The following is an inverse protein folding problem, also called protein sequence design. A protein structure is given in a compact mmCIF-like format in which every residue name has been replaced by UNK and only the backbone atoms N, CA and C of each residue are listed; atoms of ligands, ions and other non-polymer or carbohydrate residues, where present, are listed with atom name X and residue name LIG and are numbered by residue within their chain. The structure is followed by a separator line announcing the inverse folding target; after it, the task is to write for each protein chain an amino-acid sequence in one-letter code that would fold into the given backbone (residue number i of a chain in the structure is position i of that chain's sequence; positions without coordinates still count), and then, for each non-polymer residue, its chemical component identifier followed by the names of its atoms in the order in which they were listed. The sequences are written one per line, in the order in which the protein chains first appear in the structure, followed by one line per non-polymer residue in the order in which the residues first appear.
data_IF_595560734729
#
_entry.id   IF_595560734729
#
_cell.length_a   1.000
_cell.length_b   1.000
_cell.length_c   1.000
_cell.angle_alpha   90.00
_cell.angle_beta   90.00
_cell.angle_gamma   90.00
#
_symmetry.space_group_name_H-M   'P 1'
#
loop_
_entity.id
_entity.type
_entity.pdbx_description
1 polymer ?
#
# COMPACT_ATOMS: atom_id res chain seq x y z
N UNK A 1 -26.90 7.50 -26.04
CA UNK A 1 -27.60 8.27 -26.63
C UNK A 1 -28.84 9.03 -25.23
N UNK A 2 -28.96 9.07 -23.99
CA UNK A 2 -29.76 9.54 -23.08
C UNK A 2 -29.47 10.29 -22.59
N UNK A 3 -28.02 10.42 -21.90
CA UNK A 3 -26.53 11.04 -20.99
C UNK A 3 -26.96 12.40 -21.84
N UNK A 4 -26.71 12.47 -22.85
CA UNK A 4 -26.16 13.70 -23.37
C UNK A 4 -27.47 14.62 -23.88
N UNK A 5 -28.61 14.27 -24.07
CA UNK A 5 -29.39 14.44 -24.13
C UNK A 5 -29.75 15.30 -22.47
N UNK A 6 -29.63 14.58 -21.62
CA UNK A 6 -29.64 15.23 -20.28
C UNK A 6 -29.03 16.29 -19.45
N UNK A 7 -28.14 16.43 -20.14
CA UNK A 7 -26.85 17.31 -19.90
C UNK A 7 -27.72 18.69 -20.59
N UNK A 8 -27.92 18.21 -21.94
CA UNK A 8 -28.09 19.19 -22.69
C UNK A 8 -29.49 20.78 -22.37
N UNK A 9 -30.49 19.62 -21.63
CA UNK A 9 -31.76 20.08 -21.12
C UNK A 9 -31.27 20.70 -19.62
N UNK A 10 -30.57 20.34 -19.44
CA UNK A 10 -30.10 20.80 -17.90
C UNK A 10 -29.48 22.33 -17.94
N UNK A 11 -28.35 22.18 -18.73
CA UNK A 11 -27.41 23.71 -19.10
C UNK A 11 -29.05 24.72 -19.61
N UNK A 12 -30.02 23.86 -20.81
CA UNK A 12 -30.86 25.20 -21.18
C UNK A 12 -31.73 25.80 -20.21
N UNK A 13 -32.11 25.01 -18.82
CA UNK A 13 -32.79 25.45 -17.70
C UNK A 13 -31.75 26.53 -16.97
N UNK A 14 -30.35 26.13 -17.38
CA UNK A 14 -29.58 27.11 -16.06
C UNK A 14 -28.83 28.40 -17.18
N UNK A 15 -29.27 28.36 -18.33
CA UNK A 15 -29.37 29.20 -19.47
C UNK A 15 -30.75 30.27 -18.97
N UNK A 16 -31.81 29.85 -19.01
CA UNK A 16 -33.18 30.38 -18.84
C UNK A 16 -32.93 31.10 -17.84
N UNK A 17 -33.05 30.08 -16.86
CA UNK A 17 -32.74 31.19 -15.56
C UNK A 17 -32.00 32.23 -15.63
N UNK A 18 -30.50 32.27 -15.97
CA UNK A 18 -29.58 33.31 -15.94
C UNK A 18 -29.96 34.58 -16.94
N UNK A 19 -31.14 34.45 -18.13
CA UNK A 19 -31.60 35.27 -19.05
C UNK A 19 -32.65 36.18 -18.57
N UNK A 20 -33.41 35.32 -17.42
CA UNK A 20 -34.64 35.28 -16.93
C UNK A 20 -34.07 36.91 -15.30
N UNK A 21 -33.03 36.52 -15.13
CA UNK A 21 -32.56 37.27 -13.84
C UNK A 21 -32.67 36.68 -12.87
N UNK A 22 -33.52 35.36 -12.57
CA UNK A 22 -33.57 34.37 -11.67
C UNK A 22 -32.39 34.28 -10.75
N UNK A 23 -31.36 34.85 -10.65
CA UNK A 23 -30.03 33.91 -9.64
C UNK A 23 -30.52 33.27 -8.69
N UNK A 24 -31.45 33.75 -7.16
CA UNK A 24 -31.53 32.44 -6.41
C UNK A 24 -31.77 31.41 -6.50
N UNK A 25 -32.57 31.19 -7.93
CA UNK A 25 -33.12 30.13 -7.99
C UNK A 25 -32.58 29.28 -8.81
N UNK A 26 -31.46 29.89 -9.93
CA UNK A 26 -30.38 29.44 -10.63
C UNK A 26 -28.86 28.70 -9.16
N UNK A 27 -28.96 29.72 -9.08
CA UNK A 27 -27.86 28.81 -7.72
C UNK A 27 -28.54 27.51 -7.08
N UNK A 28 -29.84 27.73 -6.37
CA UNK A 28 -30.44 26.31 -5.95
C UNK A 28 -30.41 25.24 -6.89
N UNK A 29 -30.64 25.69 -8.51
CA UNK A 29 -30.88 24.69 -8.88
C UNK A 29 -29.52 24.22 -9.53
N UNK A 30 -28.51 24.68 -9.46
CA UNK A 30 -27.02 23.93 -9.73
C UNK A 30 -26.48 23.17 -8.68
N UNK A 31 -26.89 23.68 -7.50
CA UNK A 31 -26.63 23.04 -6.14
C UNK A 31 -27.24 21.83 -6.04
N UNK A 32 -28.51 21.46 -6.78
CA UNK A 32 -29.50 20.43 -6.69
C UNK A 32 -29.11 19.37 -7.32
N UNK A 33 -28.25 20.04 -8.78
CA UNK A 33 -28.25 19.32 -9.98
C UNK A 33 -26.63 18.55 -9.60
N UNK A 34 -26.09 19.51 -8.62
CA UNK A 34 -24.32 18.51 -8.33
C UNK A 34 -25.07 17.78 -7.38
N UNK A 35 -25.89 17.88 -6.14
CA UNK A 35 -26.05 17.13 -5.55
C UNK A 35 -26.73 15.48 -5.65
N UNK A 36 -27.48 15.96 -6.82
CA UNK A 36 -27.97 14.54 -7.47
C UNK A 36 -27.38 14.01 -8.23
N UNK A 37 -26.45 14.32 -9.29
CA UNK A 37 -25.45 13.89 -9.88
C UNK A 37 -24.13 12.89 -8.53
N UNK A 38 -23.85 13.54 -7.62
CA UNK A 38 -23.05 12.71 -6.38
C UNK A 38 -23.87 11.46 -5.87
N UNK A 39 -25.16 11.93 -6.06
CA UNK A 39 -26.26 10.76 -5.34
C UNK A 39 -26.21 9.36 -6.50
N UNK A 40 -26.27 10.16 -8.06
CA UNK A 40 -26.34 8.92 -8.75
C UNK A 40 -25.23 8.07 -9.23
N UNK A 41 -23.39 8.93 -8.69
CA UNK A 41 -22.74 8.41 -8.67
C UNK A 41 -22.26 7.14 -7.77
N UNK A 42 -22.51 7.98 -6.39
CA UNK A 42 -22.38 6.91 -5.20
C UNK A 42 -23.61 5.45 -5.38
N UNK A 43 -24.56 5.93 -6.18
CA UNK A 43 -25.60 4.23 -6.67
C UNK A 43 -24.80 3.78 -7.32
N UNK A 44 -23.92 4.16 -8.73
CA UNK A 44 -23.48 3.39 -9.27
C UNK A 44 -22.31 2.65 -8.43
N UNK A 45 -21.35 3.50 -7.88
CA UNK A 45 -20.28 2.50 -6.87
C UNK A 45 -20.87 1.20 -6.26
N UNK A 46 -22.36 1.75 -5.59
CA UNK A 46 -22.50 0.08 -4.93
C UNK A 46 -23.42 -0.84 -5.60
N UNK A 47 -23.90 -0.62 -7.03
CA UNK A 47 -23.62 -1.75 -7.90
C UNK A 47 -22.27 -2.74 -8.47
N UNK A 48 -21.60 -1.59 -8.47
CA UNK A 48 -19.97 -2.03 -9.05
C UNK A 48 -19.95 -3.18 -7.83
N UNK A 49 -20.13 -2.91 -6.67
CA UNK A 49 -19.64 -3.77 -5.51
C UNK A 49 -20.13 -5.13 -5.56
N UNK A 50 -21.36 -5.01 -5.58
CA UNK A 50 -22.11 -6.54 -6.17
C UNK A 50 -21.58 -7.78 -7.03
N UNK A 51 -21.16 -6.58 -8.59
CA UNK A 51 -20.73 -7.56 -9.51
C UNK A 51 -19.00 -7.67 -9.19
N UNK A 52 -18.73 -6.91 -8.74
CA UNK A 52 -16.91 -7.21 -8.02
C UNK A 52 -16.93 -8.17 -6.92
N UNK A 53 -17.88 -8.87 -6.27
CA UNK A 53 -18.05 -9.59 -5.30
C UNK A 53 -18.65 -11.25 -6.26
N UNK A 54 -19.28 -11.43 -7.11
CA UNK A 54 -19.60 -12.33 -7.89
C UNK A 54 -18.81 -12.50 -8.81
N UNK A 55 -17.99 -11.49 -9.67
CA UNK A 55 -16.61 -11.67 -10.18
C UNK A 55 -15.37 -12.35 -9.81
N UNK A 56 -15.24 -12.00 -8.58
CA UNK A 56 -14.34 -12.89 -7.51
C UNK A 56 -14.41 -14.25 -7.26
N UNK A 57 -15.99 -14.24 -6.84
CA UNK A 57 -16.24 -15.43 -6.66
C UNK A 57 -16.48 -16.55 -7.82
N UNK A 58 -16.84 -15.96 -8.82
CA UNK A 58 -16.64 -16.72 -10.09
C UNK A 58 -15.40 -16.87 -11.01
N UNK A 59 -14.00 -16.81 -10.06
CA UNK A 59 -12.93 -16.53 -10.68
C UNK A 59 -12.74 -16.00 -12.30
N UNK A 60 -13.82 -14.61 -11.78
CA UNK A 60 -14.17 -14.15 -13.43
C UNK A 60 -13.05 -13.15 -13.45
N UNK A 61 -12.54 -12.13 -12.52
CA UNK A 61 -12.06 -10.80 -12.11
C UNK A 61 -10.39 -11.76 -12.67
N UNK A 62 -10.05 -11.15 -14.17
CA UNK A 62 -8.18 -11.03 -14.44
C UNK A 62 -7.29 -10.96 -13.75
N UNK A 63 -7.92 -9.56 -12.81
CA UNK A 63 -6.96 -8.82 -11.92
C UNK A 63 -6.08 -9.93 -10.88
N UNK A 64 -7.12 -10.92 -10.35
CA UNK A 64 -7.00 -11.81 -9.13
C UNK A 64 -5.35 -12.36 -10.00
N UNK A 65 -5.22 -12.77 -11.47
CA UNK A 65 -4.46 -13.55 -11.95
C UNK A 65 -3.15 -12.82 -12.40
N UNK A 66 -3.39 -11.64 -12.50
CA UNK A 66 -2.66 -10.40 -12.96
C UNK A 66 -1.38 -10.27 -11.71
N UNK A 67 -1.47 -10.62 -10.74
CA UNK A 67 -0.50 -10.89 -9.59
C UNK A 67 0.11 -11.63 -9.14
N UNK A 68 1.21 -12.54 -9.69
CA UNK A 68 1.12 -13.94 -9.42
C UNK A 68 1.15 -14.42 -7.68
N UNK A 69 1.00 -13.44 -6.98
CA UNK A 69 1.13 -13.50 -5.35
C UNK A 69 0.20 -13.77 -4.78
N UNK A 70 -0.43 -13.21 -5.69
CA UNK A 70 -2.39 -13.08 -4.69
C UNK A 70 -3.09 -14.76 -5.30
N UNK A 71 -3.52 -15.60 -4.18
CA UNK A 71 -4.77 -16.36 -4.53
C UNK A 71 -5.96 -15.91 -4.28
N UNK A 72 -6.68 -17.18 -4.67
CA UNK A 72 -8.39 -16.70 -4.37
C UNK A 72 -8.18 -17.50 -2.39
N UNK A 73 -8.73 -16.46 -1.97
CA UNK A 73 -8.58 -16.72 -0.74
C UNK A 73 -9.46 -15.36 0.37
N UNK A 74 -10.03 -15.82 1.56
CA UNK A 74 -10.44 -14.83 2.49
C UNK A 74 -10.30 -13.50 2.22
N UNK A 75 -9.12 -13.03 2.28
CA UNK A 75 -8.21 -12.13 2.47
C UNK A 75 -7.84 -11.50 1.01
N UNK A 76 -8.33 -12.46 0.31
CA UNK A 76 -7.83 -11.54 -1.51
C UNK A 76 -9.10 -11.16 -1.48
N UNK A 77 -10.55 -11.89 -1.26
CA UNK A 77 -11.69 -11.52 -1.36
C UNK A 77 -11.61 -10.13 -0.54
N UNK A 78 -11.23 -9.88 0.84
CA UNK A 78 -11.86 -8.58 1.24
C UNK A 78 -11.15 -7.48 0.81
N UNK A 79 -9.94 -8.04 -0.06
CA UNK A 79 -8.97 -6.57 -0.14
C UNK A 79 -9.84 -6.27 -1.50
N UNK A 80 -10.00 -7.29 -2.47
CA UNK A 80 -10.45 -7.11 -4.38
C UNK A 80 -11.73 -6.19 -3.56
N UNK A 81 -12.56 -6.76 -2.54
CA UNK A 81 -14.02 -5.16 -2.37
C UNK A 81 -13.70 -4.00 -1.83
N UNK A 82 -12.74 -4.04 -1.09
CA UNK A 82 -11.77 -3.07 -0.50
C UNK A 82 -11.77 -1.94 -1.19
N UNK A 83 -10.74 -2.55 -2.23
CA UNK A 83 -10.12 -2.26 -2.83
C UNK A 83 -10.58 -1.59 -4.18
N UNK A 84 -11.74 -2.14 -4.44
CA UNK A 84 -12.26 -1.32 -5.51
C UNK A 84 -13.35 0.27 -5.14
N UNK A 85 -13.44 -0.14 -3.70
CA UNK A 85 -14.09 0.73 -2.92
C UNK A 85 -13.39 2.13 -2.77
N UNK A 86 -11.93 1.82 -2.69
CA UNK A 86 -11.32 2.53 -2.39
C UNK A 86 -10.33 3.62 -3.12
N UNK A 87 -10.07 2.59 -4.20
CA UNK A 87 -10.02 2.98 -6.07
C UNK A 87 -10.62 4.19 -6.17
N UNK A 88 -12.10 3.48 -6.33
CA UNK A 88 -12.82 4.98 -6.50
C UNK A 88 -13.49 6.48 -5.97
N UNK A 89 -12.76 5.84 -4.56
CA UNK A 89 -12.89 7.23 -3.57
C UNK A 89 -11.80 8.25 -4.35
N UNK A 90 -10.16 7.55 -4.44
CA UNK A 90 -9.10 8.06 -4.58
C UNK A 90 -9.50 8.98 -6.46
N UNK A 91 -9.66 8.13 -6.93
CA UNK A 91 -10.45 8.78 -8.40
C UNK A 91 -11.20 9.66 -8.70
N UNK A 92 -12.26 10.15 -7.61
CA UNK A 92 -13.40 10.62 -7.38
C UNK A 92 -13.11 11.89 -6.75
N UNK A 93 -12.36 11.45 -5.62
CA UNK A 93 -12.20 12.86 -4.70
C UNK A 93 -10.86 13.18 -3.86
N UNK A 94 -10.03 12.24 -4.46
CA UNK A 94 -8.58 13.00 -3.90
C UNK A 94 -7.44 13.32 -4.96
N UNK A 95 -7.97 12.48 -6.24
CA UNK A 95 -6.94 13.31 -7.33
C UNK A 95 -8.04 14.32 -8.34
N UNK A 96 -7.95 15.34 -9.33
CA UNK A 96 -8.01 15.70 -10.27
C UNK A 96 -9.36 15.00 -10.81
N UNK A 97 -10.00 15.57 -11.67
CA UNK A 97 -10.89 15.07 -12.06
C UNK A 97 -10.56 14.41 -13.41
N UNK A 98 -9.57 15.25 -14.23
CA UNK A 98 -8.95 15.10 -15.19
C UNK A 98 -7.91 13.48 -15.47
N UNK A 99 -7.54 13.28 -14.09
CA UNK A 99 -6.55 12.38 -13.86
C UNK A 99 -7.57 11.50 -13.68
N UNK A 100 -8.50 11.05 -12.62
CA UNK A 100 -9.78 10.00 -12.94
C UNK A 100 -10.40 9.63 -14.17
N UNK A 101 -10.11 10.72 -14.68
CA UNK A 101 -11.07 10.53 -16.28
C UNK A 101 -9.92 9.56 -16.59
N UNK A 102 -8.79 10.00 -17.18
CA UNK A 102 -7.68 9.62 -17.57
C UNK A 102 -7.49 8.14 -17.29
N UNK A 103 -7.17 7.76 -16.07
CA UNK A 103 -7.22 6.30 -15.77
C UNK A 103 -8.42 5.69 -15.94
N UNK A 104 -9.79 5.90 -16.83
CA UNK A 104 -11.11 5.22 -16.81
C UNK A 104 -10.65 5.17 -18.16
N UNK A 105 -10.66 6.15 -18.66
CA UNK A 105 -10.69 5.70 -20.25
C UNK A 105 -8.88 5.30 -21.01
N UNK A 106 -8.17 4.76 -19.94
CA UNK A 106 -7.11 3.51 -20.28
C UNK A 106 -5.97 5.03 -21.15
N UNK A 107 -6.12 6.08 -20.94
CA UNK A 107 -5.02 6.93 -21.60
C UNK A 107 -3.63 6.95 -20.20
N UNK A 108 -3.97 6.75 -18.99
CA UNK A 108 -2.76 6.32 -18.16
C UNK A 108 -3.14 5.35 -17.35
N UNK A 109 -2.53 4.39 -16.59
CA UNK A 109 -2.46 3.77 -15.34
C UNK A 109 -1.99 4.25 -14.16
N UNK A 110 -2.95 4.44 -13.08
CA UNK A 110 -1.96 5.04 -11.65
C UNK A 110 -2.83 3.47 -10.31
N UNK A 111 -1.93 2.39 -10.68
CA UNK A 111 -1.69 1.08 -9.82
C UNK A 111 -1.77 1.66 -8.08
N UNK A 112 -1.87 0.28 -7.55
CA UNK A 112 -2.69 0.16 -6.40
C UNK A 112 -3.48 1.63 -5.68
N UNK A 113 -4.25 1.69 -6.15
CA UNK A 113 -5.60 2.60 -5.71
C UNK A 113 -6.27 1.80 -4.34
N UNK A 114 -5.76 0.86 -4.21
CA UNK A 114 -6.56 -0.21 -3.23
C UNK A 114 -6.22 0.02 -1.44
N UNK A 115 -5.27 1.00 -1.62
CA UNK A 115 -4.52 1.29 -0.43
C UNK A 115 -4.81 3.11 -0.31
N UNK A 116 -4.91 3.53 0.95
CA UNK A 116 -4.72 4.56 1.17
C UNK A 116 -3.49 4.93 1.78
N UNK A 117 -2.65 4.63 1.60
CA UNK A 117 -1.07 4.42 1.99
C UNK A 117 -0.19 5.17 1.25
N UNK A 118 0.98 5.44 2.21
CA UNK A 118 2.21 5.64 1.21
C UNK A 118 2.96 4.54 0.87
N UNK A 119 3.69 4.67 -0.59
CA UNK A 119 3.58 3.20 -1.53
C UNK A 119 5.27 2.31 -0.85
N UNK A 120 6.23 3.06 -1.22
CA UNK A 120 6.99 2.20 -0.72
C UNK A 120 8.01 2.98 0.35
N UNK A 121 9.13 2.45 1.03
CA UNK A 121 9.64 3.31 2.27
C UNK A 121 11.18 2.52 2.52
N UNK A 122 12.07 3.32 2.74
CA UNK A 122 13.43 2.83 3.12
C UNK A 122 13.43 3.17 5.07
N UNK A 123 13.83 2.38 5.31
CA UNK A 123 14.37 2.23 7.08
C UNK A 123 15.70 1.98 7.50
N UNK A 124 15.90 2.85 8.37
CA UNK A 124 17.43 2.73 8.89
C UNK A 124 17.40 1.51 9.67
N UNK A 125 17.86 0.40 9.46
CA UNK A 125 18.09 -0.87 10.33
C UNK A 125 19.20 -0.61 11.87
N UNK A 126 19.62 0.46 11.47
CA UNK A 126 20.62 0.77 12.08
C UNK A 126 19.85 1.06 13.64
N UNK A 127 18.90 2.25 13.27
CA UNK A 127 17.63 2.51 14.26
C UNK A 127 16.94 1.48 15.12
N UNK A 128 16.45 0.57 14.04
CA UNK A 128 15.65 -0.75 14.64
C UNK A 128 16.77 -1.06 15.52
N UNK A 129 18.36 -1.70 15.05
CA UNK A 129 19.13 -2.56 16.09
C UNK A 129 19.74 -1.81 17.91
N UNK A 130 19.53 -0.19 17.58
CA UNK A 130 19.94 0.55 18.97
C UNK A 130 18.99 0.74 19.17
N UNK A 131 17.43 0.78 19.07
CA UNK A 131 16.31 1.00 19.28
C UNK A 131 15.13 -0.06 20.01
N UNK A 132 15.73 -0.87 18.93
CA UNK A 132 14.46 -2.09 19.26
C UNK A 132 13.09 -1.55 18.12
N UNK A 133 12.22 -2.63 19.03
CA UNK A 133 11.12 -2.70 18.40
C UNK A 133 10.42 -1.79 19.68
N UNK A 134 9.76 -0.36 19.45
CA UNK A 134 8.85 0.51 20.62
C UNK A 134 8.04 1.58 19.56
N UNK A 135 7.65 2.22 20.20
CA UNK A 135 6.63 3.22 19.74
C UNK A 135 5.58 3.42 18.96
N UNK A 136 4.80 2.11 19.05
CA UNK A 136 3.59 1.92 18.14
C UNK A 136 3.13 1.22 19.36
N UNK A 137 1.49 2.28 20.29
CA UNK A 137 1.18 2.22 20.58
C UNK A 137 0.02 0.74 20.54
N UNK A 138 0.19 -0.10 21.84
CA UNK A 138 -0.68 -1.32 21.69
C UNK A 138 0.49 -2.63 20.61
N UNK A 139 1.31 -2.03 20.19
CA UNK A 139 2.03 -3.18 19.64
C UNK A 139 3.35 -3.67 20.32
N UNK A 140 3.62 -4.76 19.95
CA UNK A 140 4.68 -5.64 20.75
C UNK A 140 6.16 -5.08 20.64
N UNK A 141 6.09 -4.93 21.90
CA UNK A 141 7.54 -4.00 22.16
C UNK A 141 9.14 -4.84 22.34
N UNK A 142 10.42 -4.61 22.35
CA UNK A 142 11.38 -5.80 22.47
C UNK A 142 12.82 -4.78 22.28
N UNK A 143 13.39 -5.31 23.74
CA UNK A 143 14.55 -4.41 23.58
C UNK A 143 15.67 -4.24 22.40
N UNK A 144 16.53 -3.19 22.58
CA UNK A 144 17.75 -3.69 21.37
C UNK A 144 18.41 -5.31 21.16
N UNK A 145 18.39 -5.97 19.92
CA UNK A 145 18.78 -7.29 19.88
C UNK A 145 19.93 -7.58 20.25
N UNK A 146 20.40 -8.60 21.13
CA UNK A 146 21.92 -8.83 21.49
C UNK A 146 22.80 -10.17 20.89
N UNK A 147 21.81 -10.15 19.88
CA UNK A 147 22.66 -11.98 19.32
C UNK A 147 22.24 -11.68 17.57
N UNK A 148 22.04 -12.67 16.46
CA UNK A 148 22.15 -12.52 15.34
C UNK A 148 20.87 -12.97 14.87
N UNK A 149 20.84 -13.74 15.84
CA UNK A 149 19.20 -14.63 15.89
C UNK A 149 17.92 -13.61 16.44
N UNK A 150 18.20 -13.13 17.18
CA UNK A 150 17.35 -11.60 17.13
C UNK A 150 17.20 -10.64 16.76
N UNK A 151 18.51 -10.32 16.32
CA UNK A 151 18.43 -9.40 14.95
C UNK A 151 17.55 -9.05 13.58
N UNK A 152 17.88 -10.19 13.36
CA UNK A 152 17.11 -10.96 12.30
C UNK A 152 15.83 -11.50 12.44
N UNK A 153 15.26 -11.81 13.59
CA UNK A 153 14.37 -12.02 14.62
C UNK A 153 13.15 -10.85 13.96
N UNK A 154 13.76 -9.63 14.95
CA UNK A 154 13.29 -7.95 15.09
C UNK A 154 13.35 -7.74 13.31
N UNK A 155 13.76 -7.90 12.35
CA UNK A 155 14.32 -7.33 11.03
C UNK A 155 12.67 -7.81 10.33
N UNK A 156 12.38 -9.19 10.65
CA UNK A 156 11.03 -9.91 10.16
C UNK A 156 9.43 -9.25 10.68
N UNK A 157 9.99 -8.99 12.13
CA UNK A 157 8.73 -8.61 12.79
C UNK A 157 8.67 -6.88 12.17
N UNK A 158 9.55 -6.64 12.29
CA UNK A 158 9.44 -4.87 12.01
C UNK A 158 8.84 -4.85 10.66
N UNK A 159 9.35 -6.01 9.31
CA UNK A 159 8.81 -5.71 8.11
C UNK A 159 7.30 -6.01 7.92
N UNK A 160 7.17 -7.42 8.60
CA UNK A 160 5.76 -7.96 9.29
C UNK A 160 4.83 -6.83 9.50
N UNK A 161 5.14 -6.41 10.34
CA UNK A 161 4.13 -5.07 10.47
C UNK A 161 3.91 -3.90 9.81
N UNK A 162 5.41 -3.51 9.78
CA UNK A 162 4.93 -2.11 8.40
C UNK A 162 4.01 -2.37 7.26
N UNK A 163 4.68 -3.19 6.48
CA UNK A 163 3.58 -4.09 5.80
C UNK A 163 2.36 -3.72 5.63
N UNK A 164 1.84 -3.35 6.57
CA UNK A 164 0.40 -4.06 6.36
C UNK A 164 -0.18 -2.44 6.24
N UNK A 165 0.95 -1.12 6.81
CA UNK A 165 0.84 0.40 6.56
C UNK A 165 1.09 0.62 4.86
N UNK A 166 2.04 0.11 4.56
CA UNK A 166 2.63 0.42 3.26
C UNK A 166 2.24 -0.39 1.84
N UNK A 167 2.25 0.15 0.53
CA UNK A 167 0.81 -0.36 -0.25
C UNK A 167 2.43 -1.15 -1.01
N UNK A 168 3.65 -0.60 -0.90
CA UNK A 168 5.08 -1.40 -1.82
C UNK A 168 5.85 -2.03 -0.65
N UNK A 169 7.26 -1.72 -1.56
CA UNK A 169 8.12 -2.50 -0.80
C UNK A 169 8.77 -1.79 0.55
N UNK A 170 9.28 -2.60 1.32
CA UNK A 170 10.08 -2.14 2.30
C UNK A 170 11.24 -2.24 2.27
N UNK A 171 12.22 -1.49 2.85
CA UNK A 171 13.97 -1.68 2.27
C UNK A 171 14.42 -1.49 3.66
N UNK A 172 15.50 -1.94 3.96
CA UNK A 172 16.15 -1.75 5.18
C UNK A 172 18.35 -1.32 4.37
N UNK A 173 18.50 -0.30 4.87
CA UNK A 173 20.37 -0.31 4.21
C UNK A 173 21.10 -0.99 4.87
N UNK A 174 21.96 -1.29 4.41
CA UNK A 174 23.04 -1.66 4.65
C UNK A 174 23.12 -2.56 6.28
N UNK A 175 22.39 -4.24 5.25
CA UNK A 175 22.08 -5.00 6.10
C UNK A 175 23.00 -5.67 6.33
N UNK A 176 24.37 -6.16 5.45
CA UNK A 176 25.75 -7.05 5.81
C UNK A 176 26.49 -6.37 7.20
N UNK A 177 26.48 -5.00 7.07
CA UNK A 177 27.45 -4.16 7.63
C UNK A 177 27.09 -4.19 9.13
N UNK A 178 25.53 -3.48 9.00
CA UNK A 178 25.19 -3.45 10.54
C UNK A 178 25.08 -5.38 11.53
N UNK A 179 25.18 -6.40 10.81
CA UNK A 179 25.12 -7.38 10.88
C UNK A 179 25.94 -8.01 11.60
N UNK A 180 26.93 -7.57 10.99
CA UNK A 180 28.57 -8.16 11.08
C UNK A 180 28.71 -7.86 12.50
N UNK A 181 28.46 -6.71 13.33
CA UNK A 181 29.20 -6.81 14.76
C UNK A 181 28.85 -8.03 15.59
N UNK A 182 26.97 -8.68 15.33
CA UNK A 182 26.42 -9.39 16.35
C UNK A 182 27.85 -11.19 15.67
N UNK A 183 28.15 -11.35 14.67
CA UNK A 183 28.53 -12.44 14.30
C UNK A 183 30.04 -12.10 14.98
N UNK A 184 30.69 -11.38 15.49
CA UNK A 184 31.57 -11.15 15.31
C UNK A 184 31.84 -11.25 16.66
N UNK A 185 31.03 -10.60 17.38
CA UNK A 185 30.51 -10.62 19.41
C UNK A 185 30.41 -12.00 19.58
N UNK A 186 29.61 -12.46 19.04
CA UNK A 186 29.18 -14.25 19.54
C UNK A 186 30.38 -15.32 18.50
N UNK A 187 31.11 -15.03 17.82
CA UNK A 187 32.48 -15.54 17.47
C UNK A 187 31.50 -16.94 16.55
N UNK A 188 30.32 -16.45 15.80
CA UNK A 188 29.24 -17.52 15.34
C UNK A 188 30.12 -18.03 14.35
N UNK A 189 30.19 -19.77 13.57
CA UNK A 189 30.79 -20.40 13.07
C UNK A 189 29.53 -19.98 11.66
N UNK A 190 30.25 -19.83 10.52
CA UNK A 190 29.39 -20.11 8.91
C UNK A 190 28.13 -20.60 8.84
N UNK A 191 28.09 -21.74 9.57
CA UNK A 191 27.07 -22.32 9.36
C UNK A 191 25.55 -22.12 10.35
N UNK A 192 26.20 -21.43 11.50
CA UNK A 192 24.65 -20.60 12.23
C UNK A 192 25.00 -18.80 11.92
N UNK A 193 25.32 -18.52 11.08
CA UNK A 193 25.13 -17.66 10.35
C UNK A 193 24.08 -17.50 9.05
N UNK A 194 24.61 -18.71 8.47
CA UNK A 194 24.08 -19.02 7.36
C UNK A 194 22.17 -19.77 7.57
N UNK A 195 22.17 -20.13 8.47
CA UNK A 195 21.24 -20.49 8.66
C UNK A 195 19.99 -19.48 9.82
N UNK A 196 20.71 -18.14 10.73
CA UNK A 196 20.00 -17.36 10.49
C UNK A 196 19.51 -16.80 9.92
N UNK A 197 20.68 -16.41 8.32
CA UNK A 197 19.62 -15.68 6.98
C UNK A 197 19.28 -16.55 6.23
N UNK A 198 18.85 -17.88 6.55
CA UNK A 198 17.98 -18.50 5.81
C UNK A 198 16.73 -18.66 6.72
N UNK A 199 16.62 -19.06 7.86
CA UNK A 199 15.23 -18.47 8.70
C UNK A 199 14.87 -16.99 8.64
N UNK A 200 15.47 -16.41 8.22
CA UNK A 200 14.90 -14.63 8.07
C UNK A 200 14.67 -14.49 6.48
N UNK A 201 15.03 -15.39 5.51
CA UNK A 201 14.75 -15.43 4.34
C UNK A 201 13.13 -16.44 4.02
N UNK A 202 13.41 -17.22 5.11
CA UNK A 202 12.16 -18.26 5.33
C UNK A 202 10.65 -17.54 5.58
N UNK A 203 11.14 -16.70 6.61
CA UNK A 203 10.18 -15.89 7.55
C UNK A 203 9.93 -14.99 6.54
N UNK A 204 10.21 -13.95 5.81
CA UNK A 204 10.05 -13.29 5.09
C UNK A 204 9.78 -13.99 3.62
N UNK A 205 9.33 -15.20 3.51
CA UNK A 205 8.32 -16.18 2.35
C UNK A 205 6.97 -16.30 3.00
N UNK A 206 6.79 -16.27 4.28
CA UNK A 206 6.07 -16.40 4.72
C UNK A 206 4.49 -15.31 4.12
N UNK A 207 3.41 -16.18 3.46
CA UNK A 207 2.22 -14.60 3.35
C UNK A 207 1.30 -14.18 4.85
N UNK A 208 2.70 -13.19 4.98
CA UNK A 208 1.98 -12.29 5.99
C UNK A 208 1.32 -11.23 6.09
N UNK A 209 1.25 -11.01 4.83
CA UNK A 209 0.29 -9.85 4.20
C UNK A 209 -0.71 -10.03 3.70
N UNK A 210 -1.50 -8.98 3.55
CA UNK A 210 -2.86 -9.03 2.93
C UNK A 210 -2.85 -9.67 1.66
N UNK A 211 -4.27 -10.11 1.45
CA UNK A 211 -4.41 -11.07 0.14
C UNK A 211 -3.34 -12.57 -0.27
N UNK A 212 -2.84 -12.55 0.83
CA UNK A 212 -1.94 -13.98 0.80
C UNK A 212 -0.64 -13.48 0.38
N UNK A 213 0.03 -12.15 0.30
CA UNK A 213 1.42 -12.01 -0.26
C UNK A 213 2.35 -12.13 0.60
N UNK A 214 3.11 -12.44 0.36
CA UNK A 214 4.77 -11.93 0.98
C UNK A 214 4.97 -10.42 1.78
N UNK A 215 6.22 -10.38 2.24
CA UNK A 215 6.43 -9.04 2.06
C UNK A 215 6.98 -8.44 1.17
N UNK A 216 7.31 -7.70 0.81
CA UNK A 216 8.13 -6.93 -0.49
C UNK A 216 9.17 -6.45 0.43
N UNK A 217 10.32 -6.77 0.27
CA UNK A 217 11.24 -6.81 0.98
C UNK A 217 12.37 -6.71 0.03
N UNK A 218 13.35 -5.48 0.12
CA UNK A 218 14.31 -5.10 -0.27
C UNK A 218 15.45 -5.16 0.98
N UNK A 219 16.80 -5.06 0.98
CA UNK A 219 18.01 -5.43 1.62
C UNK A 219 19.26 -4.49 0.65
N UNK A 220 19.55 -3.68 1.20
CA UNK A 220 20.80 -3.17 0.40
C UNK A 220 22.34 -3.82 0.85
N UNK A 221 23.35 -4.16 0.48
CA UNK A 221 24.60 -4.03 0.92
C UNK A 221 25.85 -3.59 0.72
N UNK A 222 26.11 -2.86 1.68
CA UNK A 222 27.21 -2.46 1.44
C UNK A 222 28.81 -2.82 0.50
N UNK A 223 29.04 -2.00 -0.29
CA UNK A 223 30.56 -2.58 -1.13
C UNK A 223 31.27 -1.94 -0.51
N UNK A 224 31.25 -0.88 0.30
CA UNK A 224 32.92 -0.17 1.25
C UNK A 224 32.23 -0.14 2.68
N UNK A 225 33.13 -0.36 3.44
CA UNK A 225 32.48 -0.22 4.81
C UNK A 225 31.95 1.31 5.29
N UNK A 226 31.07 1.66 6.02
CA UNK A 226 30.74 2.64 6.36
C UNK A 226 31.56 4.01 7.73
N UNK A 227 31.73 4.70 7.82
CA UNK A 227 33.18 5.63 8.32
C UNK A 227 32.79 4.96 9.69
N UNK A 228 31.17 5.23 10.56
CA UNK A 228 31.03 5.23 11.84
C UNK A 228 31.40 3.68 12.08
N UNK A 229 31.37 2.76 11.56
CA UNK A 229 31.85 1.47 11.72
C UNK A 229 33.52 0.98 11.21
N UNK A 230 34.73 1.98 10.91
CA UNK A 230 35.54 1.38 10.72
C UNK A 230 36.39 1.38 11.82
N UNK A 231 36.09 1.93 12.85
CA UNK A 231 37.19 1.62 13.83
C UNK A 231 36.60 0.10 14.53
N UNK A 232 35.67 -0.70 14.16
CA UNK A 232 35.38 -1.58 14.12
C UNK A 232 36.36 -2.82 13.55
N UNK A 233 36.33 -2.32 12.52
CA UNK A 233 37.50 -3.34 11.49
C UNK A 233 38.98 -3.61 11.88
N UNK A 234 39.22 -2.33 12.65
CA UNK A 234 40.63 -2.32 13.15
C UNK A 234 40.81 -3.12 14.46
N UNK A 235 39.85 -3.80 14.55
CA UNK A 235 40.25 -4.04 16.24
C UNK A 235 40.68 -5.65 16.31
N UNK A 236 40.98 -5.88 14.65
CA UNK A 236 41.88 -7.36 14.56
C UNK A 236 42.75 -7.97 14.79
#
# INVERSE_FOLDING_TARGET
GSEMCIRDRQDAVEHGLYEAGCFPTLRAYIVYRESRAKARDAKKSWVNVESSINEYLDRQDWRVHANANQGYSLGGLILNVAGKVVANYWLNFVYPPEVGRAHREADIHVHDLDMLSGYCAGWSLRTLLQEGLNGVAGKIEADPPKHLSSATGQIVNFLGTMQNEWAGAQAFSSFDTYLAPYIRKDNLPYREVLQSIQELIYNLNVPSRWGTQTPFTNLTFDWTCPEDLLSLIHIS
#
